data_IF_849776887998
#
_entry.id   IF_849776887998
#
_cell.length_a   1.000
_cell.length_b   1.000
_cell.length_c   1.000
_cell.angle_alpha   90.00
_cell.angle_beta   90.00
_cell.angle_gamma   90.00
#
_symmetry.space_group_name_H-M   'P 1'
#
loop_
_entity.id
_entity.type
_entity.pdbx_description
1 polymer ?
#
# COMPACT_ATOMS: atom_id res chain seq x y z
N UNK A 1 14.01 -4.25 -12.50
CA UNK A 1 13.49 -5.63 -11.41
C UNK A 1 12.74 -4.25 -10.55
N UNK A 2 11.59 -3.93 -10.62
CA UNK A 2 11.33 -2.99 -9.66
C UNK A 2 10.91 -3.58 -8.35
N UNK A 3 11.94 -2.88 -7.38
CA UNK A 3 11.61 -3.03 -6.22
C UNK A 3 10.51 -2.62 -4.94
N UNK A 4 9.57 -3.66 -4.34
CA UNK A 4 8.43 -2.67 -3.83
C UNK A 4 8.04 -3.03 -2.06
N UNK A 5 8.47 -2.17 -1.29
CA UNK A 5 8.63 -2.13 0.28
C UNK A 5 6.63 -2.03 0.89
N UNK A 6 6.18 -2.85 1.23
CA UNK A 6 4.73 -2.87 2.16
C UNK A 6 5.03 -2.29 3.26
N UNK A 7 4.65 -1.26 3.74
CA UNK A 7 5.05 -0.74 5.35
C UNK A 7 3.39 -0.20 5.86
N UNK A 8 3.51 -0.68 7.03
CA UNK A 8 2.13 -0.59 7.45
C UNK A 8 2.56 -0.57 9.91
N UNK A 9 1.60 -0.23 10.44
CA UNK A 9 2.41 0.08 11.79
C UNK A 9 3.45 -1.26 12.52
N UNK A 10 3.06 -2.24 12.59
CA UNK A 10 3.61 -3.24 13.32
C UNK A 10 4.13 -4.23 12.45
N UNK A 11 3.99 -4.47 11.42
CA UNK A 11 4.52 -5.51 9.71
C UNK A 11 3.73 -7.12 10.30
N UNK A 12 3.16 -7.01 11.26
CA UNK A 12 2.21 -8.86 11.78
C UNK A 12 0.75 -8.95 10.75
N UNK A 13 0.20 -7.85 10.19
CA UNK A 13 -1.19 -7.65 9.85
C UNK A 13 -1.43 -7.21 8.42
N UNK A 14 -1.40 -6.06 7.65
CA UNK A 14 -1.74 -5.27 6.96
C UNK A 14 -0.56 -5.73 6.05
N UNK A 15 0.73 -4.91 6.08
CA UNK A 15 2.17 -4.91 5.25
C UNK A 15 2.43 -6.62 4.80
N UNK A 16 2.36 -7.93 5.65
CA UNK A 16 2.55 -8.96 5.28
C UNK A 16 1.67 -9.54 4.70
N UNK A 17 0.36 -9.46 4.68
CA UNK A 17 -0.55 -9.45 4.15
C UNK A 17 -0.35 -9.20 2.04
N UNK A 18 -0.06 -7.75 2.30
CA UNK A 18 0.37 -7.27 0.91
C UNK A 18 1.23 -7.73 0.58
N UNK A 19 2.60 -8.02 0.98
CA UNK A 19 3.77 -8.67 0.40
C UNK A 19 3.26 -9.89 -0.04
N UNK A 20 2.84 -10.54 0.61
CA UNK A 20 2.54 -12.45 -0.12
C UNK A 20 1.45 -12.04 -1.38
N UNK A 21 0.49 -11.40 -1.15
CA UNK A 21 -0.51 -11.15 -2.19
C UNK A 21 0.30 -10.57 -3.31
N UNK A 22 1.03 -9.76 -3.35
CA UNK A 22 1.76 -9.63 -4.54
C UNK A 22 2.29 -10.39 -5.18
N UNK A 23 3.52 -11.42 -4.61
CA UNK A 23 3.73 -12.20 -4.78
C UNK A 23 3.09 -13.32 -5.17
N UNK A 24 2.28 -13.40 -4.70
CA UNK A 24 1.02 -14.95 -5.39
C UNK A 24 0.85 -14.27 -6.69
N UNK A 25 0.61 -12.97 -6.82
CA UNK A 25 0.17 -12.44 -8.13
C UNK A 25 0.87 -12.35 -9.20
N UNK A 26 2.09 -12.47 -8.60
CA UNK A 26 3.66 -12.26 -9.62
C UNK A 26 3.82 -13.47 -10.19
N UNK A 27 3.90 -14.32 -9.10
CA UNK A 27 4.05 -15.78 -9.90
C UNK A 27 2.88 -16.62 -10.80
N UNK A 28 1.54 -16.22 -10.51
CA UNK A 28 0.64 -16.42 -11.48
C UNK A 28 0.78 -15.90 -12.42
N UNK A 29 0.93 -14.55 -12.75
CA UNK A 29 1.86 -14.39 -13.89
C UNK A 29 2.64 -14.71 -14.88
N UNK A 30 3.77 -15.19 -14.07
CA UNK A 30 4.90 -15.81 -14.63
C UNK A 30 4.34 -17.08 -15.48
N UNK A 31 3.57 -17.70 -14.26
CA UNK A 31 2.77 -19.33 -14.76
C UNK A 31 2.28 -18.89 -16.10
N UNK A 32 1.64 -17.92 -16.46
CA UNK A 32 0.72 -17.71 -17.66
C UNK A 32 -1.01 -18.14 -17.07
N UNK A 33 -0.71 -17.92 -15.93
CA UNK A 33 -2.40 -18.05 -15.76
C UNK A 33 -3.15 -16.34 -15.73
N UNK A 34 -3.39 -16.35 -16.68
CA UNK A 34 -4.14 -14.92 -16.93
C UNK A 34 -4.60 -14.63 -15.28
N UNK A 35 -4.72 -13.40 -15.06
CA UNK A 35 -5.52 -12.57 -14.25
C UNK A 35 -6.87 -12.66 -14.62
N UNK A 36 -7.99 -13.32 -13.73
CA UNK A 36 -9.50 -12.74 -14.19
C UNK A 36 -10.09 -12.00 -12.68
N UNK A 37 -10.64 -11.62 -13.66
CA UNK A 37 -10.87 -10.16 -13.32
C UNK A 37 -12.13 -9.71 -14.08
N UNK A 38 -12.87 -10.17 -13.09
CA UNK A 38 -14.41 -8.95 -12.61
C UNK A 38 -15.31 -8.87 -14.56
N UNK A 39 -14.99 -9.73 -15.15
CA UNK A 39 -15.40 -9.34 -17.12
C UNK A 39 -14.19 -9.32 -17.67
N UNK A 40 -13.19 -8.90 -17.75
CA UNK A 40 -12.12 -8.39 -18.50
C UNK A 40 -11.23 -9.42 -18.02
N UNK A 41 -10.73 -10.78 -19.22
CA UNK A 41 -9.78 -11.57 -19.09
C UNK A 41 -8.52 -10.92 -19.12
N UNK A 42 -7.76 -10.46 -18.46
CA UNK A 42 -5.94 -9.87 -18.59
C UNK A 42 -6.01 -11.46 -19.05
N UNK A 43 -5.99 -11.58 -20.81
CA UNK A 43 -5.48 -12.25 -21.55
C UNK A 43 -4.03 -12.14 -21.47
N UNK A 44 -2.86 -13.23 -20.58
CA UNK A 44 -1.52 -13.22 -20.61
C UNK A 44 -1.07 -13.23 -22.48
N UNK A 45 -1.75 -12.81 -23.50
CA UNK A 45 -0.98 -12.54 -24.92
C UNK A 45 -1.00 -11.45 -24.98
N UNK A 46 -0.88 -10.34 -24.92
CA UNK A 46 -0.69 -8.93 -25.62
C UNK A 46 0.05 -8.51 -24.58
N UNK A 47 1.28 -8.50 -23.65
CA UNK A 47 2.37 -8.65 -23.14
C UNK A 47 3.47 -9.03 -24.02
N UNK A 48 3.86 -9.22 -25.36
CA UNK A 48 4.65 -10.01 -26.10
C UNK A 48 5.90 -9.30 -26.47
N UNK A 49 6.52 -8.43 -25.23
CA UNK A 49 7.64 -7.72 -24.57
C UNK A 49 7.69 -7.24 -23.95
N UNK A 50 7.22 -7.15 -22.27
CA UNK A 50 7.51 -6.97 -21.31
C UNK A 50 7.83 -8.30 -20.31
N UNK A 51 8.74 -8.68 -20.10
CA UNK A 51 9.13 -9.77 -19.49
C UNK A 51 8.91 -9.44 -17.85
N UNK A 52 7.79 -10.71 -17.48
CA UNK A 52 7.03 -10.38 -16.07
C UNK A 52 8.43 -10.35 -14.99
N UNK A 53 8.66 -9.49 -15.11
CA UNK A 53 10.08 -8.76 -14.80
C UNK A 53 10.59 -9.55 -12.90
N UNK A 54 11.83 -9.53 -12.31
CA UNK A 54 11.83 -10.07 -11.32
C UNK A 54 11.12 -8.92 -10.56
N UNK A 55 10.12 -9.24 -9.26
CA UNK A 55 9.78 -8.04 -9.00
C UNK A 55 10.70 -8.72 -7.41
N UNK A 56 11.43 -7.04 -6.69
CA UNK A 56 11.70 -7.82 -4.98
C UNK A 56 10.59 -7.23 -4.29
N UNK A 57 9.83 -8.10 -3.63
CA UNK A 57 8.73 -7.58 -2.70
C UNK A 57 9.17 -7.91 -1.07
N UNK A 58 9.37 -6.79 -0.35
CA UNK A 58 9.49 -7.16 0.80
C UNK A 58 8.20 -6.10 1.83
N UNK A 59 8.15 -6.92 3.24
CA UNK A 59 7.32 -5.60 4.20
C UNK A 59 8.05 -4.84 5.30
N UNK A 60 8.05 -3.93 5.86
CA UNK A 60 8.67 -3.38 6.92
C UNK A 60 7.38 -2.87 7.91
N UNK A 61 7.30 -2.46 9.15
CA UNK A 61 7.12 -1.62 10.52
C UNK A 61 7.40 -0.20 10.11
N UNK A 62 6.39 0.53 10.97
CA UNK A 62 7.14 1.87 11.74
C UNK A 62 7.24 1.87 12.87
N UNK A 63 7.16 1.56 13.54
CA UNK A 63 7.46 0.59 14.69
C UNK A 63 7.83 -0.32 15.64
N UNK A 64 8.57 -0.13 16.87
CA UNK A 64 9.12 -1.40 16.97
C UNK A 64 8.59 -2.54 18.04
N UNK A 65 6.93 -2.36 17.90
CA UNK A 65 6.13 -3.01 19.27
C UNK A 65 6.72 -4.44 18.78
N UNK A 66 6.48 -5.16 17.83
CA UNK A 66 6.25 -6.10 17.08
C UNK A 66 7.37 -6.95 16.76
N UNK A 67 8.26 -6.51 16.63
CA UNK A 67 9.72 -6.83 16.06
C UNK A 67 9.96 -8.41 16.19
N UNK A 68 9.86 -8.89 15.52
CA UNK A 68 10.83 -10.76 15.73
C UNK A 68 9.35 -11.40 15.41
N UNK A 69 8.35 -10.82 15.73
CA UNK A 69 6.75 -11.57 16.02
C UNK A 69 6.84 -12.46 14.11
N UNK A 70 6.23 -13.27 14.34
CA UNK A 70 5.54 -13.59 13.30
C UNK A 70 4.23 -13.20 12.80
N UNK A 71 4.01 -13.02 11.51
CA UNK A 71 2.54 -12.97 11.14
C UNK A 71 1.58 -13.16 11.64
N UNK A 72 0.65 -12.20 12.69
CA UNK A 72 -0.19 -12.21 13.49
C UNK A 72 -1.32 -13.26 13.03
N UNK A 73 -1.92 -14.46 13.84
CA UNK A 73 -2.45 -15.86 13.76
C UNK A 73 -4.08 -15.47 12.85
N UNK A 74 -4.49 -14.78 13.40
CA UNK A 74 -5.89 -14.22 12.13
C UNK A 74 -5.80 -13.88 10.80
N UNK A 75 -4.63 -12.85 10.44
CA UNK A 75 -4.07 -12.48 9.09
C UNK A 75 -3.46 -13.76 8.15
N UNK A 76 -2.66 -14.69 9.42
CA UNK A 76 -1.97 -15.78 8.70
C UNK A 76 -3.30 -16.81 7.80
N UNK A 77 -4.65 -16.91 8.93
CA UNK A 77 -5.34 -17.35 8.54
C UNK A 77 -5.75 -17.41 7.36
N UNK A 78 -6.28 -15.84 7.26
CA UNK A 78 -6.66 -15.35 5.91
C UNK A 78 -5.41 -15.50 4.91
N UNK A 79 -4.51 -15.44 4.61
CA UNK A 79 -3.48 -15.95 3.76
C UNK A 79 -3.24 -17.02 3.60
N UNK A 80 -3.78 -18.40 4.59
CA UNK A 80 -4.10 -19.90 4.24
C UNK A 80 -5.18 -19.96 3.15
N UNK A 81 -6.30 -19.53 3.60
CA UNK A 81 -7.80 -19.18 3.07
C UNK A 81 -7.71 -19.13 1.56
N UNK A 82 -6.90 -18.10 0.98
CA UNK A 82 -6.14 -17.99 -0.42
C UNK A 82 -5.51 -18.63 -0.76
N UNK A 83 -4.19 -19.38 -0.20
CA UNK A 83 -3.16 -20.55 -0.26
C UNK A 83 -2.27 -20.00 -0.56
N UNK A 84 -1.92 -19.16 0.33
CA UNK A 84 -1.04 -18.00 0.81
C UNK A 84 0.35 -18.78 2.07
N UNK A 85 0.95 -19.08 1.57
CA UNK A 85 2.03 -19.30 2.75
C UNK A 85 3.05 -18.41 3.06
N UNK A 86 2.88 -18.14 4.55
CA UNK A 86 3.38 -16.77 4.93
C UNK A 86 4.51 -17.15 6.35
N UNK A 87 4.79 -18.68 6.25
CA UNK A 87 6.10 -19.35 6.98
C UNK A 87 7.36 -18.36 6.68
N UNK A 88 7.87 -18.05 7.79
CA UNK A 88 9.31 -17.60 7.98
C UNK A 88 9.53 -16.05 8.09
N UNK A 89 8.31 -15.76 7.45
CA UNK A 89 8.16 -14.19 7.87
C UNK A 89 7.86 -13.82 9.24
N UNK A 90 8.70 -12.83 9.44
CA UNK A 90 9.06 -11.98 11.26
C UNK A 90 8.86 -10.25 10.76
N UNK A 91 8.12 -9.86 11.60
CA UNK A 91 8.00 -8.45 11.66
C UNK A 91 9.50 -7.89 12.03
N UNK A 92 9.93 -6.87 11.13
CA UNK A 92 11.35 -5.85 11.01
C UNK A 92 10.33 -4.33 11.25
N UNK A 93 11.46 -3.74 11.36
CA UNK A 93 11.63 -2.29 11.17
C UNK A 93 11.91 -1.38 10.29
N UNK A 94 11.18 -0.43 9.44
CA UNK A 94 11.88 0.39 8.45
C UNK A 94 13.19 0.91 8.74
N UNK A 95 14.10 0.96 7.66
CA UNK A 95 15.24 1.72 8.14
C UNK A 95 15.42 3.04 7.31
N UNK A 96 16.16 3.85 6.99
CA UNK A 96 16.91 4.45 5.73
C UNK A 96 17.44 3.95 4.88
N UNK A 97 18.45 3.24 4.91
CA UNK A 97 18.63 2.16 4.04
C UNK A 97 17.71 1.70 3.32
N UNK A 98 16.40 1.30 3.74
CA UNK A 98 15.47 0.57 2.63
C UNK A 98 14.54 1.72 1.93
N UNK A 99 14.86 2.75 2.59
CA UNK A 99 14.63 4.01 1.97
C UNK A 99 15.46 4.68 0.50
N UNK A 100 16.16 4.03 0.69
CA UNK A 100 17.64 4.24 -0.51
C UNK A 100 17.12 3.36 -1.49
N UNK A 101 16.76 1.68 -0.70
CA UNK A 101 17.21 0.68 -1.68
C UNK A 101 15.99 0.34 -2.08
N UNK A 102 14.68 0.47 -1.79
CA UNK A 102 13.42 0.24 -2.67
C UNK A 102 13.07 1.54 -3.71
N UNK A 103 12.65 1.05 -4.82
CA UNK A 103 11.53 2.32 -5.57
C UNK A 103 10.37 2.64 -5.23
N UNK A 104 9.81 1.69 -4.45
CA UNK A 104 8.61 2.48 -3.90
C UNK A 104 8.32 1.85 -2.79
N UNK A 105 7.52 2.52 -2.53
CA UNK A 105 7.22 2.21 -0.33
C UNK A 105 5.78 2.69 -0.23
N UNK A 106 4.99 1.38 -0.20
CA UNK A 106 3.82 1.37 -0.03
C UNK A 106 3.44 1.39 1.34
N UNK A 107 2.55 2.44 1.75
CA UNK A 107 1.82 2.64 3.58
C UNK A 107 0.77 2.09 2.85
N UNK A 108 0.33 1.37 3.80
CA UNK A 108 -1.43 0.69 4.62
C UNK A 108 -2.36 2.35 4.71
N UNK A 109 -2.12 3.16 5.43
CA UNK A 109 -2.55 4.08 6.11
C UNK A 109 -2.47 5.22 6.21
N UNK A 110 -2.19 6.77 6.46
CA UNK A 110 -2.16 7.75 6.70
C UNK A 110 -1.31 8.21 8.00
N UNK A 111 -1.22 7.10 9.17
CA UNK A 111 -0.64 7.00 10.52
C UNK A 111 0.71 6.71 10.23
N UNK A 112 0.78 5.78 9.14
CA UNK A 112 1.98 5.52 8.52
C UNK A 112 2.80 6.63 7.79
N UNK A 113 2.22 6.97 6.99
CA UNK A 113 2.98 8.08 6.60
C UNK A 113 3.69 9.00 7.49
N UNK A 114 2.77 9.79 8.48
CA UNK A 114 3.16 9.90 9.59
C UNK A 114 4.18 10.06 10.56
N UNK A 115 4.09 8.44 10.81
CA UNK A 115 5.45 7.72 11.70
C UNK A 115 6.59 7.89 10.86
N UNK A 116 6.79 8.38 9.83
CA UNK A 116 7.79 7.94 9.27
C UNK A 116 8.59 9.33 9.63
N UNK A 117 7.75 10.22 9.98
CA UNK A 117 8.73 11.85 10.67
C UNK A 117 9.90 11.17 11.87
N UNK A 118 9.56 10.04 12.42
CA UNK A 118 10.39 9.05 12.74
C UNK A 118 11.97 8.10 12.79
N UNK A 119 11.87 8.27 11.52
CA UNK A 119 12.82 6.92 10.52
C UNK A 119 13.37 7.74 9.69
N UNK A 120 12.98 8.55 8.78
CA UNK A 120 13.40 9.41 7.82
C UNK A 120 14.10 10.86 7.92
N UNK A 121 14.98 11.34 7.24
CA UNK A 121 15.43 12.81 8.21
C UNK A 121 14.75 13.91 7.48
N UNK A 122 14.55 15.01 8.01
CA UNK A 122 13.12 15.66 8.22
C UNK A 122 13.02 16.31 6.40
N UNK A 123 14.36 16.43 5.43
CA UNK A 123 14.27 17.38 4.26
C UNK A 123 13.42 15.95 3.17
N UNK A 124 13.76 14.30 3.63
CA UNK A 124 13.04 13.51 2.54
C UNK A 124 11.59 13.18 3.48
N UNK A 125 11.07 13.31 4.84
CA UNK A 125 10.17 13.46 5.68
C UNK A 125 9.19 14.27 4.59
N UNK A 126 9.37 15.92 4.77
CA UNK A 126 9.19 17.02 4.61
C UNK A 126 8.40 16.87 2.23
N UNK A 127 9.33 16.28 1.77
CA UNK A 127 9.07 16.35 0.62
C UNK A 127 7.73 14.68 0.06
N UNK A 128 8.21 13.67 1.26
CA UNK A 128 7.18 12.87 0.68
C UNK A 128 5.46 13.47 1.37
N UNK A 129 5.82 13.88 2.41
CA UNK A 129 4.76 14.61 2.85
C UNK A 129 3.84 15.70 1.77
N UNK A 130 4.50 16.38 1.25
CA UNK A 130 4.24 17.15 0.43
C UNK A 130 3.83 16.66 -1.12
N UNK A 131 4.21 15.74 -1.40
CA UNK A 131 3.68 14.47 -2.70
C UNK A 131 2.68 13.85 -1.88
N UNK A 132 1.99 13.33 -0.85
CA UNK A 132 0.85 12.93 -0.48
C UNK A 132 -0.25 13.86 0.03
N UNK A 133 0.33 15.30 -0.02
CA UNK A 133 -0.73 16.44 0.80
C UNK A 133 -1.75 16.88 0.09
N UNK A 134 -2.08 16.02 -1.16
CA UNK A 134 -3.64 16.32 -2.12
C UNK A 134 -4.56 16.15 -1.44
N UNK A 135 -4.52 15.94 -0.07
CA UNK A 135 -6.05 15.68 1.22
C UNK A 135 -4.88 16.42 2.34
N UNK A 136 -6.13 16.62 3.15
CA UNK A 136 -5.80 17.79 3.94
C UNK A 136 -5.70 17.11 6.03
N UNK A 137 -4.44 16.09 5.72
CA UNK A 137 -4.27 15.94 7.25
C UNK A 137 -3.10 15.88 7.69
N UNK A 138 -2.33 16.86 7.17
CA UNK A 138 -1.08 17.73 7.67
C UNK A 138 -1.26 18.96 8.47
N UNK A 139 -2.26 18.53 9.19
CA UNK A 139 -2.37 20.53 9.94
C UNK A 139 -1.75 19.96 11.70
N UNK A 140 -0.53 19.83 11.60
CA UNK A 140 -0.06 20.26 13.18
C UNK A 140 1.38 21.27 13.22
N UNK A 141 1.20 22.17 12.09
CA UNK A 141 1.64 23.11 12.40
C UNK A 141 0.09 24.07 12.23
N UNK A 142 0.53 25.12 13.38
CA UNK A 142 -0.39 26.18 13.33
C UNK A 142 -1.15 26.97 12.45
N UNK A 143 -1.92 27.00 11.17
CA UNK A 143 -2.49 27.59 9.83
C UNK A 143 -2.99 28.57 10.64
N UNK A 144 -2.59 29.56 9.83
CA UNK A 144 -3.69 31.01 10.06
C UNK A 144 -4.71 31.18 9.72
N UNK A 145 -5.40 30.50 9.34
CA UNK A 145 -6.87 30.32 8.33
C UNK A 145 -7.77 29.49 9.32
N UNK A 146 -7.68 29.28 10.67
CA UNK A 146 -8.97 28.89 11.51
C UNK A 146 -10.12 29.90 11.46
N UNK A 147 -10.91 30.29 10.38
CA UNK A 147 -11.84 30.78 10.41
C UNK A 147 -12.35 31.40 8.94
N UNK A 148 -12.94 30.20 7.78
CA UNK A 148 -14.31 30.14 7.51
C UNK A 148 -15.17 29.41 7.68
N UNK A 149 -16.54 29.72 8.05
CA UNK A 149 -17.42 28.63 8.40
C UNK A 149 -17.79 28.67 6.44
N UNK A 150 -18.39 27.09 6.18
CA UNK A 150 -19.00 27.04 4.85
C UNK A 150 -20.53 26.38 5.14
N UNK A 151 -21.35 27.26 5.03
CA UNK A 151 -22.17 27.20 4.98
C UNK A 151 -22.72 26.51 3.44
N UNK A 152 -23.75 26.02 3.07
CA UNK A 152 -24.06 25.78 1.71
C UNK A 152 -24.46 23.95 0.97
N UNK A 153 -25.19 23.60 1.23
CA UNK A 153 -25.96 22.99 0.58
C UNK A 153 -25.80 23.19 -1.04
N UNK A 154 -25.30 22.50 -2.18
CA UNK A 154 -25.57 22.44 -2.87
C UNK A 154 -25.02 21.19 -4.39
N UNK A 155 -25.87 20.45 -4.30
CA UNK A 155 -25.34 19.03 -5.39
C UNK A 155 -24.78 19.39 -6.76
N UNK A 156 -23.63 19.39 -6.75
CA UNK A 156 -22.88 19.48 -8.10
C UNK A 156 -21.88 18.26 -7.76
N UNK A 157 -21.97 17.18 -8.46
CA UNK A 157 -20.95 16.13 -8.29
C UNK A 157 -19.58 16.09 -8.87
N UNK A 158 -19.04 16.36 -7.67
CA UNK A 158 -17.59 16.53 -7.91
C UNK A 158 -16.63 15.32 -8.70
N UNK A 159 -16.63 15.22 -10.13
CA UNK A 159 -15.89 14.45 -10.53
C UNK A 159 -14.79 14.63 -10.31
N UNK A 160 -14.40 13.35 -9.17
CA UNK A 160 -12.81 13.12 -8.77
C UNK A 160 -11.84 12.48 -9.90
N UNK A 161 -11.32 13.98 -10.14
CA UNK A 161 -10.23 14.11 -11.00
C UNK A 161 -9.40 12.57 -10.76
N UNK A 162 -8.97 11.79 -11.31
CA UNK A 162 -8.42 10.86 -11.31
C UNK A 162 -7.19 10.81 -10.46
N UNK A 163 -6.91 10.34 -9.20
CA UNK A 163 -5.33 10.86 -8.59
C UNK A 163 -4.58 9.65 -9.76
N UNK A 164 -3.57 10.61 -10.21
CA UNK A 164 -2.83 10.15 -11.22
C UNK A 164 -1.62 9.59 -10.38
N UNK A 165 -1.05 8.10 -10.65
CA UNK A 165 -0.49 7.41 -9.69
C UNK A 165 0.64 8.19 -9.49
N UNK A 166 1.20 9.03 -8.36
CA UNK A 166 2.32 10.05 -8.53
C UNK A 166 3.60 9.03 -9.19
N UNK A 167 3.87 10.23 -9.33
CA UNK A 167 5.94 9.25 -9.73
C UNK A 167 6.42 9.67 -8.53
N UNK A 168 5.72 9.33 -7.61
CA UNK A 168 6.80 9.66 -6.06
C UNK A 168 6.82 8.40 -5.78
N UNK A 169 7.62 8.30 -4.76
CA UNK A 169 8.65 7.23 -3.91
C UNK A 169 7.71 6.82 -2.82
N UNK A 170 6.85 7.27 -2.29
CA UNK A 170 5.94 6.92 -1.17
C UNK A 170 4.55 7.42 -1.81
N UNK A 171 3.82 6.12 -1.60
CA UNK A 171 2.46 6.33 -1.90
C UNK A 171 1.64 5.68 -0.81
N UNK A 172 0.42 5.59 -0.82
CA UNK A 172 -0.76 4.80 -0.05
C UNK A 172 -1.26 3.83 -0.58
N UNK A 173 -1.73 2.53 -0.70
CA UNK A 173 -2.08 1.55 -1.28
C UNK A 173 -3.36 1.75 -2.07
N UNK A 174 -4.09 2.26 -1.82
CA UNK A 174 -5.47 2.97 -2.41
C UNK A 174 -5.70 3.67 -3.23
N UNK A 175 -4.25 4.80 -3.27
CA UNK A 175 -4.23 5.62 -4.13
C UNK A 175 -3.54 5.04 -6.02
N UNK A 176 -3.42 3.64 -5.91
CA UNK A 176 -2.93 2.90 -7.00
C UNK A 176 -4.48 2.50 -7.56
N UNK A 177 -5.76 2.01 -6.80
CA UNK A 177 -6.81 2.03 -7.33
C UNK A 177 -7.92 3.99 -7.15
N UNK A 178 -7.08 4.67 -7.32
CA UNK A 178 -7.90 6.12 -7.19
C UNK A 178 -8.47 6.39 -6.42
N UNK A 179 -8.45 5.88 -5.15
CA UNK A 179 -9.54 6.07 -3.14
C UNK A 179 -8.72 7.05 -2.79
N UNK A 180 -8.64 7.84 -2.38
CA UNK A 180 -8.07 8.36 -1.36
C UNK A 180 -8.75 8.00 0.24
N UNK A 181 -8.80 6.44 0.16
CA UNK A 181 -8.86 6.37 1.63
C UNK A 181 -7.89 5.55 2.03
N UNK A 182 -7.83 4.84 3.49
CA UNK A 182 -6.94 4.26 4.08
C UNK A 182 -7.30 2.27 3.69
N UNK A 183 -6.63 1.81 3.99
CA UNK A 183 -6.73 0.45 4.28
C UNK A 183 -7.18 -0.07 5.50
N UNK A 184 -8.09 -0.74 5.45
CA UNK A 184 -9.13 -1.04 6.87
C UNK A 184 -7.57 -1.86 7.76
N UNK A 185 -7.99 -1.23 8.84
CA UNK A 185 -6.76 -1.83 10.16
C UNK A 185 -7.73 -2.56 10.88
N UNK A 186 -7.23 -4.38 10.37
CA UNK A 186 -7.83 -5.31 11.28
C UNK A 186 -7.49 -5.60 12.60
N UNK A 187 -6.57 -4.68 13.26
CA UNK A 187 -6.04 -4.92 14.63
C UNK A 187 -7.03 -4.40 15.61
N UNK A 188 -7.87 -3.16 14.85
CA UNK A 188 -8.72 -2.52 15.66
C UNK A 188 -9.93 -2.68 15.69
N UNK A 189 -10.21 -3.35 14.29
CA UNK A 189 -11.75 -3.73 13.77
C UNK A 189 -11.75 -5.03 14.21
N UNK A 190 -10.97 -6.32 13.71
CA UNK A 190 -11.09 -7.57 13.82
C UNK A 190 -11.51 -7.70 12.43
N UNK A 191 -12.01 -7.11 11.19
CA UNK A 191 -12.13 -7.43 10.71
C UNK A 191 -11.12 -7.42 9.29
N UNK A 192 -10.76 -8.84 9.09
CA UNK A 192 -9.59 -9.30 7.93
C UNK A 192 -10.27 -9.30 6.98
N UNK A 193 -11.58 -9.52 6.47
CA UNK A 193 -12.30 -9.92 5.02
C UNK A 193 -12.04 -8.05 4.36
N UNK A 194 -12.33 -7.05 5.13
CA UNK A 194 -12.01 -5.89 4.34
C UNK A 194 -10.48 -5.29 3.99
N UNK A 195 -10.22 -5.88 5.33
CA UNK A 195 -8.60 -5.68 4.60
C UNK A 195 -8.24 -6.30 3.65
N UNK A 196 -8.19 -7.44 3.76
CA UNK A 196 -8.13 -8.52 2.79
C UNK A 196 -8.32 -7.73 1.04
N UNK A 197 -9.98 -7.60 1.31
CA UNK A 197 -10.36 -6.64 -0.28
C UNK A 197 -9.49 -5.21 -0.67
N UNK A 198 -9.33 -4.40 0.45
CA UNK A 198 -8.56 -3.26 0.15
C UNK A 198 -7.51 -3.74 -0.16
N UNK A 199 -6.57 -4.77 0.39
CA UNK A 199 -5.22 -4.94 -0.05
C UNK A 199 -5.07 -5.93 -1.26
N UNK A 200 -5.97 -6.68 -1.38
CA UNK A 200 -5.80 -7.52 -2.68
C UNK A 200 -6.78 -6.41 -4.05
N UNK A 201 -7.36 -5.54 -4.00
CA UNK A 201 -7.41 -4.39 -5.19
C UNK A 201 -6.11 -3.87 -5.19
N UNK A 202 -6.07 -3.35 -3.97
CA UNK A 202 -5.02 -2.24 -4.43
C UNK A 202 -3.68 -2.85 -4.76
N UNK A 203 -3.26 -4.15 -4.78
CA UNK A 203 -2.00 -4.99 -5.10
C UNK A 203 -2.23 -5.47 -6.55
N UNK A 204 -3.80 -5.32 -6.86
CA UNK A 204 -3.67 -5.47 -8.43
C UNK A 204 -3.60 -4.47 -9.22
N UNK A 205 -4.62 -3.11 -8.51
CA UNK A 205 -4.85 -2.49 -9.07
C UNK A 205 -2.75 -1.48 -9.70
N UNK A 206 -1.65 -1.76 -8.20
CA UNK A 206 -0.33 -1.16 -8.70
C UNK A 206 -0.17 -2.56 -9.87
N UNK A 207 0.03 -3.74 -9.73
CA UNK A 207 0.73 -4.37 -10.77
C UNK A 207 0.35 -4.27 -12.47
N UNK A 208 -0.86 -4.12 -12.44
CA UNK A 208 -1.49 -3.24 -13.78
C UNK A 208 -0.87 -2.08 -13.75
N UNK A 209 -0.69 -1.26 -13.55
CA UNK A 209 0.43 -0.15 -13.38
C UNK A 209 1.69 -0.32 -13.93
N UNK A 210 2.09 -0.75 -12.82
CA UNK A 210 3.93 -1.22 -13.25
C UNK A 210 3.83 -1.73 -14.34
N UNK A 211 2.56 -2.92 -15.03
CA UNK A 211 3.17 -3.81 -15.94
C UNK A 211 3.26 -2.72 -17.37
N UNK A 212 1.56 -1.51 -17.34
CA UNK A 212 2.01 -0.90 -18.46
C UNK A 212 2.93 0.27 -18.91
#
# INVERSE_FOLDING_TARGET
MPKILFVCHGNICRSPMAEFVMKKMVAELQDGAGLECAGKSFAGKDCAGKNCADFEIASAATSTEEIGNPVYPPARRMLERHGIDCRGKTARQMTLRDYEYYDYIVLMDRNNLRNLRWILPPEIYEKECAANTAHPCAANTVHPCAGKSFAGRDGAGLECAGSQATGNKVSLLMDWVGESRDVADPWYTGDFVATWNDVNEGCRAMLQKLLH
#
